data_IF_119626388115
#
_entry.id   IF_119626388115
#
_cell.length_a   1.000
_cell.length_b   1.000
_cell.length_c   1.000
_cell.angle_alpha   90.00
_cell.angle_beta   90.00
_cell.angle_gamma   90.00
#
_symmetry.space_group_name_H-M   'P 1'
#
loop_
_entity.id
_entity.type
_entity.pdbx_description
1 polymer ?
#
# COMPACT_ATOMS: atom_id res chain seq x y z
N UNK A 1 0.68 -18.34 9.74
CA UNK A 1 1.83 -17.32 9.11
C UNK A 1 1.16 -16.84 7.99
N UNK A 2 0.60 -15.29 8.39
CA UNK A 2 0.20 -14.27 6.43
C UNK A 2 1.38 -14.47 5.75
N UNK A 3 1.55 -14.76 4.64
CA UNK A 3 2.40 -14.64 3.94
C UNK A 3 1.45 -13.63 2.86
N UNK A 4 2.34 -13.06 2.63
CA UNK A 4 2.54 -11.54 2.04
C UNK A 4 3.52 -11.57 0.88
N UNK A 5 2.74 -10.62 -0.10
CA UNK A 5 3.61 -10.36 -1.76
C UNK A 5 3.89 -8.98 -1.19
N UNK A 6 4.89 -8.16 -1.27
CA UNK A 6 5.05 -6.98 -0.89
C UNK A 6 5.16 -6.58 -2.61
N UNK A 7 5.12 -5.27 -2.67
CA UNK A 7 5.03 -4.23 -4.08
C UNK A 7 5.55 -3.36 -3.60
N UNK A 8 6.72 -2.90 -4.20
CA UNK A 8 7.97 -1.63 -4.11
C UNK A 8 8.69 -2.11 -3.11
N UNK A 9 9.21 -3.28 -3.37
CA UNK A 9 9.96 -3.64 -2.12
C UNK A 9 11.86 -3.86 -2.31
N UNK A 10 12.09 -2.94 -3.15
CA UNK A 10 13.41 -2.34 -3.47
C UNK A 10 13.51 -1.03 -2.71
N UNK A 11 11.84 -0.50 -2.50
CA UNK A 11 11.90 1.40 -2.08
C UNK A 11 12.36 1.41 -0.83
N UNK A 12 12.43 2.61 -0.32
CA UNK A 12 12.17 2.86 1.66
C UNK A 12 11.64 2.70 2.18
N UNK A 13 10.13 2.00 1.64
CA UNK A 13 8.71 1.37 2.82
C UNK A 13 9.12 -0.26 2.42
N UNK A 14 9.67 -0.41 1.24
CA UNK A 14 9.83 -1.89 1.18
C UNK A 14 10.66 -2.26 2.16
N UNK A 15 11.70 -1.71 2.22
CA UNK A 15 13.01 -2.34 3.04
C UNK A 15 12.66 -2.12 4.56
N UNK A 16 11.84 -1.10 4.91
CA UNK A 16 11.30 -0.98 6.20
C UNK A 16 10.16 -2.24 6.56
N UNK A 17 9.15 -2.59 5.73
CA UNK A 17 8.32 -3.49 6.07
C UNK A 17 8.86 -5.06 6.03
N UNK A 18 10.31 -4.96 4.89
CA UNK A 18 10.96 -6.19 5.25
C UNK A 18 12.03 -6.63 6.42
N UNK A 19 12.22 -5.28 7.13
CA UNK A 19 12.68 -5.26 8.41
C UNK A 19 11.93 -5.89 9.51
N UNK A 20 10.58 -5.06 9.73
CA UNK A 20 9.97 -5.48 10.10
C UNK A 20 8.89 -6.40 10.52
N UNK A 21 8.70 -7.13 9.06
CA UNK A 21 8.36 -8.65 9.20
C UNK A 21 9.24 -9.26 9.76
N UNK A 22 10.61 -8.99 9.34
CA UNK A 22 11.92 -10.29 9.87
C UNK A 22 11.75 -10.52 11.63
N UNK A 23 11.12 -9.66 12.25
CA UNK A 23 11.29 -9.37 13.37
C UNK A 23 9.62 -9.87 14.04
N UNK A 24 8.82 -10.90 13.32
CA UNK A 24 7.51 -11.21 13.33
C UNK A 24 7.55 -12.78 13.19
N UNK A 25 6.89 -13.15 14.01
CA UNK A 25 6.33 -14.62 13.56
C UNK A 25 5.23 -15.15 13.30
N UNK A 26 3.80 -13.89 12.82
CA UNK A 26 2.84 -14.23 12.69
C UNK A 26 2.39 -13.86 11.02
N UNK A 27 3.78 -13.31 10.54
CA UNK A 27 3.39 -13.01 9.04
C UNK A 27 5.28 -13.45 8.59
N UNK A 28 4.98 -13.29 7.00
CA UNK A 28 6.48 -13.63 6.19
C UNK A 28 6.18 -12.86 4.62
N UNK A 29 7.01 -12.22 4.50
CA UNK A 29 6.97 -12.06 2.94
C UNK A 29 7.43 -13.61 2.15
N UNK A 30 6.80 -13.51 1.21
CA UNK A 30 7.09 -15.01 0.10
C UNK A 30 7.42 -14.58 -1.01
N UNK A 31 7.11 -13.39 -1.35
CA UNK A 31 7.60 -12.51 -2.98
C UNK A 31 7.72 -11.19 -2.77
N UNK A 32 8.58 -10.75 -3.21
CA UNK A 32 8.68 -8.74 -3.83
C UNK A 32 8.50 -8.83 -5.08
N UNK A 33 8.03 -7.39 -5.44
CA UNK A 33 7.70 -7.19 -6.73
C UNK A 33 7.99 -6.06 -6.70
N UNK A 34 9.60 -5.18 -7.85
CA UNK A 34 9.18 -4.10 -7.67
C UNK A 34 10.27 -4.02 -9.49
N UNK A 35 10.12 -2.94 -10.01
CA UNK A 35 10.50 -2.65 -11.38
C UNK A 35 12.00 -2.65 -11.35
N UNK A 36 12.60 -1.87 -10.26
CA UNK A 36 14.51 -2.39 -10.16
C UNK A 36 14.62 -3.05 -9.14
N UNK A 37 14.64 -4.38 -9.38
CA UNK A 37 15.26 -5.71 -9.07
C UNK A 37 16.55 -5.68 -8.82
N UNK A 38 17.20 -5.27 -7.74
CA UNK A 38 18.68 -5.73 -7.61
C UNK A 38 18.58 -6.85 -6.76
N UNK A 39 19.15 -8.05 -7.40
CA UNK A 39 19.05 -9.59 -6.76
C UNK A 39 19.39 -9.47 -5.30
N UNK A 40 20.36 -8.81 -4.90
CA UNK A 40 21.50 -9.53 -3.54
C UNK A 40 20.70 -8.99 -2.55
N UNK A 41 19.65 -8.58 -2.37
CA UNK A 41 19.24 -8.07 -0.65
C UNK A 41 17.75 -8.40 -0.34
N UNK A 42 17.21 -9.41 -0.98
CA UNK A 42 16.32 -9.78 -0.28
C UNK A 42 16.17 -11.30 0.16
N UNK A 43 15.80 -11.21 0.96
CA UNK A 43 15.68 -13.16 1.91
C UNK A 43 14.34 -13.69 1.24
N UNK A 44 13.76 -13.48 0.35
CA UNK A 44 12.86 -13.84 -0.27
C UNK A 44 12.30 -13.73 -1.80
N UNK A 45 12.19 -14.29 -2.89
CA UNK A 45 12.17 -14.56 -4.01
C UNK A 45 11.81 -12.65 -4.82
N UNK A 46 12.44 -12.05 -5.39
CA UNK A 46 11.72 -10.74 -5.80
C UNK A 46 11.88 -11.21 -7.91
N UNK A 47 10.72 -10.16 -8.16
CA UNK A 47 10.01 -10.20 -9.31
C UNK A 47 9.80 -8.78 -9.91
N UNK A 48 10.19 -8.65 -11.84
CA UNK A 48 10.17 -7.71 -11.76
C UNK A 48 8.45 -6.91 -12.38
N UNK A 49 7.34 -8.18 -12.31
CA UNK A 49 6.41 -8.28 -12.32
C UNK A 49 5.23 -9.29 -11.69
N UNK A 50 4.40 -8.07 -11.15
CA UNK A 50 3.23 -9.49 -10.13
C UNK A 50 2.68 -10.80 -11.02
N UNK A 51 2.71 -10.91 -12.15
CA UNK A 51 2.13 -11.88 -13.02
C UNK A 51 3.65 -12.75 -12.76
N UNK A 52 4.49 -12.74 -12.86
CA UNK A 52 5.97 -13.58 -12.52
C UNK A 52 5.33 -14.65 -11.25
N UNK A 53 4.91 -14.19 -10.07
CA UNK A 53 4.76 -14.61 -8.92
C UNK A 53 4.20 -15.67 -8.93
N UNK A 54 4.85 -16.67 -8.21
CA UNK A 54 4.03 -18.21 -8.56
C UNK A 54 4.14 -18.80 -7.47
N UNK A 55 4.47 -17.78 -5.48
CA UNK A 55 4.45 -18.42 -4.55
C UNK A 55 2.72 -18.21 -4.20
N UNK A 56 2.36 -18.93 -3.32
CA UNK A 56 1.17 -18.66 -2.78
C UNK A 56 0.41 -17.28 -1.81
N UNK A 57 -0.12 -16.87 -1.71
CA UNK A 57 -0.39 -15.74 -0.81
C UNK A 57 -1.45 -15.22 -0.65
N UNK A 58 -1.49 -14.67 0.86
CA UNK A 58 -2.85 -14.65 1.59
C UNK A 58 -3.48 -12.95 1.49
N UNK A 59 -2.12 -11.99 1.15
CA UNK A 59 -2.36 -10.53 1.33
C UNK A 59 -1.55 -10.36 -0.05
N UNK A 60 -1.54 -9.15 -0.87
CA UNK A 60 -0.81 -8.09 -1.02
C UNK A 60 -0.50 -6.99 -0.69
N UNK A 61 0.79 -6.18 -0.14
CA UNK A 61 1.22 -4.79 0.39
C UNK A 61 1.57 -4.18 -0.76
N UNK A 62 1.13 -2.91 -1.21
CA UNK A 62 1.62 -2.53 -2.36
C UNK A 62 2.55 -0.73 -1.58
N UNK A 63 3.25 -0.65 -1.73
CA UNK A 63 3.73 0.72 -1.74
C UNK A 63 5.00 1.27 -2.89
N UNK A 64 4.38 0.57 -4.39
CA UNK A 64 5.00 1.04 -5.29
C UNK A 64 5.02 1.97 -5.90
N UNK A 65 4.23 1.99 -7.29
CA UNK A 65 4.17 3.03 -8.22
C UNK A 65 2.53 2.97 -8.82
N UNK A 66 2.39 4.57 -9.29
CA UNK A 66 0.38 3.75 -9.68
C UNK A 66 0.13 2.98 -11.27
N UNK A 67 1.52 2.84 -11.59
CA UNK A 67 1.35 2.01 -12.91
C UNK A 67 1.16 0.43 -12.38
N UNK A 68 1.59 0.13 -10.86
CA UNK A 68 1.36 -1.40 -11.28
C UNK A 68 0.18 -1.41 -10.09
N UNK A 69 -1.11 -0.43 -10.26
CA UNK A 69 -2.44 -0.84 -9.96
C UNK A 69 -3.13 -1.71 -10.22
N UNK A 70 -3.29 -1.94 -11.69
CA UNK A 70 -3.89 -2.31 -12.79
C UNK A 70 -3.75 -3.84 -12.43
N UNK A 71 -2.50 -3.90 -12.76
CA UNK A 71 -1.90 -5.29 -12.36
C UNK A 71 -1.85 -6.04 -11.73
N UNK A 72 -1.78 -5.37 -10.14
CA UNK A 72 -2.21 -5.46 -8.71
C UNK A 72 -3.35 -6.23 -9.03
N UNK A 73 -4.45 -5.15 -8.92
CA UNK A 73 -6.04 -6.09 -9.21
C UNK A 73 -6.35 -7.29 -9.68
N UNK A 74 -5.99 -7.13 -11.33
CA UNK A 74 -6.11 -7.93 -12.32
C UNK A 74 -5.57 -9.86 -11.60
N UNK A 75 -4.38 -9.65 -11.22
CA UNK A 75 -3.34 -10.35 -10.01
C UNK A 75 -4.44 -11.01 -9.38
N UNK A 76 -4.83 -10.17 -8.45
CA UNK A 76 -5.55 -10.59 -7.40
C UNK A 76 -6.65 -10.93 -7.56
N UNK A 77 -7.59 -10.30 -8.64
CA UNK A 77 -8.95 -11.39 -9.16
C UNK A 77 -8.53 -12.54 -9.55
N UNK A 78 -7.57 -13.13 -10.36
CA UNK A 78 -7.28 -14.09 -10.83
C UNK A 78 -6.94 -15.22 -10.06
N UNK A 79 -6.15 -14.93 -8.77
CA UNK A 79 -5.80 -15.54 -7.89
C UNK A 79 -6.88 -16.20 -6.48
N UNK A 80 -7.75 -15.79 -7.11
CA UNK A 80 -9.21 -15.86 -6.16
C UNK A 80 -9.19 -14.52 -5.36
N UNK A 81 -9.19 -13.96 -5.26
CA UNK A 81 -10.11 -12.17 -4.77
C UNK A 81 -8.87 -11.88 -3.60
N UNK A 82 -7.24 -12.40 -3.88
CA UNK A 82 -6.46 -12.13 -2.55
C UNK A 82 -6.75 -10.43 -2.37
N UNK A 83 -6.84 -10.16 -0.74
CA UNK A 83 -6.46 -8.71 -0.18
C UNK A 83 -5.87 -8.37 -0.69
N UNK A 84 -5.86 -6.73 -0.72
CA UNK A 84 -5.10 -6.03 -1.42
C UNK A 84 -4.91 -4.69 -0.49
N UNK A 85 -3.77 -4.35 0.58
CA UNK A 85 -3.48 -3.05 1.36
C UNK A 85 -2.66 -2.17 0.22
N UNK A 86 -3.36 -0.90 -0.62
CA UNK A 86 -3.09 0.33 -1.24
C UNK A 86 -2.61 1.31 -0.72
N UNK A 87 -1.02 1.49 -0.49
CA UNK A 87 -0.62 2.76 0.02
C UNK A 87 0.14 3.53 -0.94
N UNK A 88 0.08 3.07 -1.91
CA UNK A 88 0.33 3.51 -3.59
C UNK A 88 0.38 5.47 -3.47
N UNK A 89 0.53 6.47 -3.67
CA UNK A 89 0.07 7.70 -4.04
C UNK A 89 -0.11 8.04 -4.91
N UNK A 90 -0.86 9.03 -5.57
CA UNK A 90 -0.84 10.03 -7.09
C UNK A 90 -1.48 9.19 -8.06
N UNK A 91 -2.29 8.02 -7.42
CA UNK A 91 -3.58 7.58 -8.63
C UNK A 91 -4.23 8.47 -9.10
N UNK A 92 -4.54 8.69 -10.25
CA UNK A 92 -5.41 9.05 -11.77
C UNK A 92 -6.59 9.43 -11.03
N UNK A 93 -7.85 9.86 -11.78
CA UNK A 93 -9.32 10.09 -11.34
C UNK A 93 -9.47 8.46 -11.83
N UNK A 94 -9.39 8.51 -12.87
CA UNK A 94 -9.20 6.99 -13.99
C UNK A 94 -8.72 5.31 -12.92
N UNK A 95 -7.96 5.63 -12.45
CA UNK A 95 -7.33 4.42 -11.53
C UNK A 95 -8.06 4.22 -10.39
N UNK A 96 -8.46 5.94 -9.54
CA UNK A 96 -9.44 5.94 -8.14
C UNK A 96 -10.66 5.04 -8.43
N UNK A 97 -10.95 5.37 -10.22
CA UNK A 97 -12.76 4.60 -10.15
C UNK A 97 -12.42 2.94 -10.61
N UNK A 98 -11.14 2.68 -11.20
CA UNK A 98 -11.03 1.17 -11.38
C UNK A 98 -10.78 0.94 -9.96
N UNK A 99 -10.05 1.03 -8.98
CA UNK A 99 -9.95 0.77 -7.74
C UNK A 99 -11.35 0.25 -7.22
N UNK A 100 -12.24 1.72 -7.43
CA UNK A 100 -13.82 1.54 -6.18
C UNK A 100 -14.22 0.33 -7.24
N UNK A 101 -14.46 0.03 -8.31
CA UNK A 101 -15.11 -0.57 -9.43
C UNK A 101 -14.22 -2.16 -8.66
N UNK A 102 -12.90 -2.18 -8.69
CA UNK A 102 -12.45 -3.71 -7.76
C UNK A 102 -12.56 -4.08 -6.28
N UNK A 103 -13.01 -2.86 -5.94
CA UNK A 103 -13.54 -2.89 -4.81
C UNK A 103 -14.77 -3.62 -4.33
N UNK A 104 -15.69 -3.67 -4.96
CA UNK A 104 -16.97 -4.50 -5.02
C UNK A 104 -17.49 -5.56 -4.68
N UNK A 105 -15.81 -6.36 -5.60
CA UNK A 105 -15.93 -7.56 -5.56
C UNK A 105 -14.75 -8.10 -4.31
N UNK A 106 -13.57 -7.34 -4.32
CA UNK A 106 -12.36 -7.70 -3.94
C UNK A 106 -12.34 -7.11 -2.39
N UNK A 107 -11.91 -8.07 -1.49
CA UNK A 107 -10.96 -6.74 -0.49
C UNK A 107 -10.24 -6.13 -0.56
N UNK A 108 -10.34 -4.68 -0.59
CA UNK A 108 -9.45 -3.44 -0.46
C UNK A 108 -9.17 -2.97 0.16
N UNK A 109 -8.15 -2.51 1.01
CA UNK A 109 -7.75 -1.34 1.89
C UNK A 109 -6.94 -0.31 1.23
N UNK A 110 -7.50 0.67 1.21
CA UNK A 110 -6.60 1.88 0.28
C UNK A 110 -6.87 3.27 1.20
N UNK A 111 -5.60 3.61 1.41
CA UNK A 111 -5.34 4.90 2.36
C UNK A 111 -4.16 5.79 1.73
N UNK A 112 -4.56 6.87 1.24
CA UNK A 112 -3.12 8.23 0.89
C UNK A 112 -2.13 8.23 1.62
N UNK A 113 -2.45 8.18 3.29
CA UNK A 113 -1.71 8.41 4.11
C UNK A 113 -1.99 7.42 5.45
N UNK A 114 -0.98 6.67 5.41
CA UNK A 114 -0.84 5.90 7.12
C UNK A 114 -0.28 6.52 7.66
N UNK A 115 0.19 7.50 7.84
CA UNK A 115 0.53 8.41 8.80
C UNK A 115 0.16 8.38 10.16
N UNK A 116 0.44 8.11 11.51
CA UNK A 116 -0.38 8.26 12.32
C UNK A 116 -0.14 9.89 13.10
N UNK A 117 1.14 10.70 12.79
CA UNK A 117 1.35 11.95 13.31
C UNK A 117 0.24 12.62 12.22
N UNK A 118 0.42 12.43 10.82
CA UNK A 118 -0.50 12.93 10.22
C UNK A 118 -1.93 13.09 10.53
N UNK A 119 -2.83 11.46 10.70
CA UNK A 119 -3.78 11.55 11.21
C UNK A 119 -4.79 11.65 12.49
N UNK A 120 -3.33 12.30 13.46
CA UNK A 120 -3.73 12.98 14.13
C UNK A 120 -3.65 14.31 14.38
N UNK A 121 -2.94 14.69 13.73
CA UNK A 121 -2.77 16.59 13.08
C UNK A 121 -4.44 16.34 12.22
N UNK A 122 -4.70 15.85 11.40
CA UNK A 122 -6.49 15.81 10.85
C UNK A 122 -7.67 16.07 11.80
N UNK A 123 -7.45 15.02 13.13
CA UNK A 123 -8.57 15.17 13.99
C UNK A 123 -8.22 16.55 14.89
N UNK A 124 -7.18 16.57 14.99
CA UNK A 124 -7.01 17.90 16.09
C UNK A 124 -7.38 18.90 15.34
N UNK A 125 -6.90 18.99 13.92
CA UNK A 125 -7.26 20.10 13.26
C UNK A 125 -8.88 20.57 12.74
N UNK A 126 -9.60 19.43 12.85
CA UNK A 126 -10.66 19.41 12.69
C UNK A 126 -11.78 20.00 13.94
N UNK A 127 -11.44 19.25 14.90
CA UNK A 127 -11.82 19.70 16.35
C UNK A 127 -11.41 21.44 16.81
N UNK A 128 -9.63 21.62 16.19
CA UNK A 128 -10.15 23.08 16.62
C UNK A 128 -11.28 23.90 15.57
N UNK A 129 -11.10 23.68 14.18
CA UNK A 129 -12.35 24.41 13.52
C UNK A 129 -13.49 24.19 14.15
N UNK A 130 -13.65 23.16 14.55
CA UNK A 130 -14.93 22.96 14.61
C UNK A 130 -15.40 23.85 16.52
N UNK A 131 -14.63 24.00 17.13
CA UNK A 131 -14.76 25.04 18.56
C UNK A 131 -14.68 26.28 18.28
N UNK A 132 -13.32 26.61 17.25
CA UNK A 132 -13.15 28.08 16.97
C UNK A 132 -14.50 28.57 15.94
N UNK A 133 -14.77 27.72 15.43
CA UNK A 133 -16.27 28.22 14.45
C UNK A 133 -16.04 29.70 13.62
N UNK A 134 -16.72 30.26 12.91
CA UNK A 134 -16.38 31.32 11.63
C UNK A 134 -15.79 32.53 12.20
N UNK A 135 -15.51 32.35 13.29
CA UNK A 135 -14.62 33.68 13.86
C UNK A 135 -13.33 33.78 13.71
N UNK A 136 -12.58 32.55 13.12
CA UNK A 136 -11.30 32.38 12.91
C UNK A 136 -11.34 31.82 11.77
N UNK A 137 -10.24 32.39 11.06
CA UNK A 137 -9.41 32.21 10.05
C UNK A 137 -8.56 31.15 9.87
N UNK A 138 -8.51 30.35 9.32
CA UNK A 138 -7.58 28.57 9.07
C UNK A 138 -6.49 28.87 8.07
N UNK A 139 -5.38 28.72 8.16
CA UNK A 139 -4.56 28.72 6.82
C UNK A 139 -3.26 27.48 7.68
N UNK A 140 -3.36 26.65 6.34
CA UNK A 140 -2.41 25.59 6.47
C UNK A 140 -0.91 25.61 5.22
N UNK A 141 0.19 25.84 5.52
CA UNK A 141 1.62 26.20 5.49
C UNK A 141 2.21 25.29 5.65
N UNK A 142 2.95 24.25 4.66
CA UNK A 142 3.42 23.34 4.08
C UNK A 142 4.79 23.82 3.61
N UNK A 143 5.99 23.18 4.64
CA UNK A 143 7.06 23.74 3.88
C UNK A 143 7.95 22.58 3.00
#
# INVERSE_FOLDING_TARGET
MTRIILCGCCGKMGHFITQLVSERTDCEIVAGVDLNVNAQTASYPTYTSIDQVTEAADVIIDFSHPSLLTPILHYAAEKGGIPAVLCTTGYTAEQTAELTKASETQPIFYSRNMSLGINLMLELAKKAAKVLGDQFDIEIVEK
#
